data_IF_424786627461
#
_entry.id   IF_424786627461
#
_cell.length_a   1.000
_cell.length_b   1.000
_cell.length_c   1.000
_cell.angle_alpha   90.00
_cell.angle_beta   90.00
_cell.angle_gamma   90.00
#
_symmetry.space_group_name_H-M   'P 1'
#
loop_
_entity.id
_entity.type
_entity.pdbx_description
1 polymer ?
#
# COMPACT_ATOMS: atom_id res chain seq x y z
N UNK A 1 41.42 1.65 -7.54
CA UNK A 1 40.54 0.74 -7.32
C UNK A 1 39.17 1.43 -7.18
N UNK A 2 38.55 0.53 -8.12
CA UNK A 2 36.78 1.31 -8.59
C UNK A 2 36.57 0.95 -6.93
N UNK A 3 35.50 2.48 -6.89
CA UNK A 3 34.32 2.55 -5.38
C UNK A 3 32.82 1.11 -6.05
N UNK A 4 32.78 0.59 -4.40
CA UNK A 4 31.59 -0.37 -5.63
C UNK A 4 30.51 0.13 -5.73
N UNK A 5 29.70 -0.41 -6.63
CA UNK A 5 28.33 0.03 -7.25
C UNK A 5 27.73 -0.03 -7.13
N UNK A 6 26.62 1.18 -6.36
CA UNK A 6 25.01 1.28 -5.53
C UNK A 6 24.21 -0.01 -6.28
N UNK A 7 23.37 -0.62 -5.60
CA UNK A 7 22.42 -2.07 -6.25
C UNK A 7 21.35 -1.00 -5.50
N UNK A 8 20.45 -0.92 -6.51
CA UNK A 8 18.81 -0.61 -5.89
C UNK A 8 17.77 -1.49 -5.47
N UNK A 9 17.43 -1.28 -4.31
CA UNK A 9 15.92 -2.13 -4.05
C UNK A 9 14.91 -1.82 -3.97
N UNK A 10 13.54 -2.34 -3.91
CA UNK A 10 12.26 -1.88 -4.19
C UNK A 10 12.04 -1.17 -3.00
N UNK A 11 12.46 -1.58 -1.86
CA UNK A 11 12.41 -0.23 -0.88
C UNK A 11 14.09 1.05 -0.54
N UNK A 12 14.80 0.48 -1.29
CA UNK A 12 15.97 1.56 -1.39
C UNK A 12 16.14 2.08 -2.90
N UNK A 13 15.51 3.29 -2.83
CA UNK A 13 15.62 4.05 -4.69
C UNK A 13 16.92 4.27 -5.34
N UNK A 14 17.13 4.36 -6.32
CA UNK A 14 18.52 4.89 -6.86
C UNK A 14 18.47 6.22 -6.45
N UNK A 15 19.57 6.95 -6.07
CA UNK A 15 20.12 8.36 -6.19
C UNK A 15 19.94 8.77 -7.57
N UNK A 16 19.27 10.12 -7.48
CA UNK A 16 19.14 11.27 -8.87
C UNK A 16 20.40 11.02 -9.20
N UNK A 17 21.55 11.45 -8.70
CA UNK A 17 22.99 11.33 -9.38
C UNK A 17 23.79 10.35 -9.95
N UNK A 18 23.21 9.21 -8.99
CA UNK A 18 23.36 8.47 -9.82
C UNK A 18 22.71 7.18 -11.10
N UNK A 19 21.52 7.94 -11.46
CA UNK A 19 20.77 7.12 -12.39
C UNK A 19 21.50 7.93 -13.78
N UNK A 20 21.65 6.93 -14.68
CA UNK A 20 22.29 7.82 -15.91
C UNK A 20 21.36 8.76 -16.85
N UNK A 21 19.90 8.36 -16.56
CA UNK A 21 19.07 9.32 -17.15
C UNK A 21 19.03 10.67 -16.73
N UNK A 22 19.79 11.43 -15.45
CA UNK A 22 20.00 12.52 -15.02
C UNK A 22 20.22 13.23 -16.02
N UNK A 23 21.42 13.05 -16.70
CA UNK A 23 22.65 13.32 -17.56
C UNK A 23 21.92 13.60 -18.77
N UNK A 24 20.93 12.90 -18.94
CA UNK A 24 20.27 12.95 -20.47
C UNK A 24 20.25 14.30 -21.37
N UNK A 25 20.78 14.65 -22.10
CA UNK A 25 20.55 15.69 -22.65
C UNK A 25 19.60 15.64 -24.10
N UNK A 26 19.09 14.62 -24.19
CA UNK A 26 18.67 14.26 -25.61
C UNK A 26 17.47 15.85 -25.88
N UNK A 27 16.86 16.02 -26.68
CA UNK A 27 16.14 17.05 -27.17
C UNK A 27 14.84 16.95 -26.52
N UNK A 28 14.33 15.53 -26.87
CA UNK A 28 13.34 14.89 -26.66
C UNK A 28 12.94 14.90 -24.49
N UNK A 29 13.76 14.66 -23.94
CA UNK A 29 13.99 14.50 -22.59
C UNK A 29 13.65 16.27 -22.39
N UNK A 30 14.56 17.12 -22.61
CA UNK A 30 14.19 18.57 -22.45
C UNK A 30 12.76 19.19 -23.20
N UNK A 31 12.33 18.64 -23.76
CA UNK A 31 10.64 18.89 -24.16
C UNK A 31 9.48 18.26 -22.78
N UNK A 32 9.77 16.76 -22.89
CA UNK A 32 9.18 15.99 -21.87
C UNK A 32 9.89 17.53 -20.42
N UNK A 33 10.59 17.34 -19.53
CA UNK A 33 11.32 18.50 -18.77
C UNK A 33 10.08 20.07 -18.85
N UNK A 34 10.32 20.57 -19.88
CA UNK A 34 10.00 21.52 -20.36
C UNK A 34 8.06 21.46 -19.82
N UNK A 35 7.59 20.48 -20.59
CA UNK A 35 6.06 20.18 -20.36
C UNK A 35 5.86 20.28 -19.06
N UNK A 36 6.36 18.59 -18.49
CA UNK A 36 5.91 18.87 -17.08
C UNK A 36 6.04 20.03 -16.23
N UNK A 37 7.01 20.93 -16.71
CA UNK A 37 7.19 22.27 -15.86
C UNK A 37 6.15 23.06 -16.21
N UNK A 38 5.74 23.46 -17.62
CA UNK A 38 4.41 24.05 -17.83
C UNK A 38 3.23 23.48 -16.96
N UNK A 39 3.02 22.13 -17.15
CA UNK A 39 1.49 21.44 -15.91
C UNK A 39 1.87 22.02 -14.63
N UNK A 40 3.20 22.20 -14.09
CA UNK A 40 3.04 22.00 -12.76
C UNK A 40 3.20 23.84 -12.41
N UNK A 41 3.49 24.59 -13.31
CA UNK A 41 3.55 25.79 -12.92
C UNK A 41 2.10 26.46 -13.52
N UNK A 42 1.52 25.78 -13.96
CA UNK A 42 -0.37 26.33 -14.12
C UNK A 42 -0.98 25.45 -13.30
N UNK A 43 -0.74 24.59 -12.13
CA UNK A 43 -1.79 24.39 -11.64
C UNK A 43 -1.31 24.88 -9.69
N UNK A 44 0.26 25.14 -9.87
CA UNK A 44 0.54 26.39 -8.87
C UNK A 44 -0.02 27.23 -8.77
N UNK A 45 -0.15 28.13 -10.41
CA UNK A 45 -0.71 29.32 -10.76
C UNK A 45 -2.67 29.08 -10.19
N UNK A 46 -3.21 28.47 -10.47
CA UNK A 46 -4.22 28.30 -10.18
C UNK A 46 -4.78 27.64 -8.93
N UNK A 47 -3.89 27.36 -7.83
CA UNK A 47 -3.68 26.95 -6.48
C UNK A 47 -3.48 28.39 -5.81
N UNK A 48 -2.40 29.07 -6.11
CA UNK A 48 -2.24 30.28 -5.36
C UNK A 48 -3.11 31.17 -5.84
N UNK A 49 -3.96 31.26 -7.17
CA UNK A 49 -5.10 32.45 -7.30
C UNK A 49 -6.47 31.94 -6.17
N UNK A 50 -6.61 30.85 -5.93
CA UNK A 50 -7.64 30.62 -4.71
C UNK A 50 -7.13 30.41 -3.35
N UNK A 51 -5.73 30.57 -2.86
CA UNK A 51 -5.59 30.47 -2.20
C UNK A 51 -5.41 31.86 -1.60
N UNK A 52 -4.67 32.49 -2.74
CA UNK A 52 -4.34 34.23 -2.30
C UNK A 52 -5.63 34.92 -2.36
N UNK A 53 -6.73 34.47 -2.25
CA UNK A 53 -8.62 35.12 -2.55
C UNK A 53 -8.63 35.74 -1.26
N UNK A 54 -8.82 37.32 -0.72
CA UNK A 54 -9.26 37.34 0.76
C UNK A 54 -10.89 37.17 0.98
N UNK A 55 -11.62 36.76 -0.22
CA UNK A 55 -13.06 36.49 0.05
C UNK A 55 -13.32 35.04 0.17
N UNK A 56 -12.39 34.12 -0.15
CA UNK A 56 -12.99 32.74 0.41
C UNK A 56 -12.78 32.42 1.48
N UNK A 57 -13.67 31.91 2.13
CA UNK A 57 -13.67 30.99 3.29
C UNK A 57 -14.39 29.85 3.38
N UNK A 58 -13.31 28.95 3.09
CA UNK A 58 -13.40 27.12 3.39
C UNK A 58 -12.30 26.67 2.55
N UNK A 59 -12.41 25.30 2.23
CA UNK A 59 -10.83 24.36 2.03
C UNK A 59 -10.91 24.54 0.42
N UNK A 60 -9.67 24.52 -0.04
CA UNK A 60 -9.28 24.20 -1.12
C UNK A 60 -9.81 22.93 -1.82
N UNK A 61 -10.72 22.39 -2.41
CA UNK A 61 -10.73 21.29 -3.10
C UNK A 61 -9.59 20.87 -3.84
N UNK A 62 -8.87 19.53 -3.69
CA UNK A 62 -8.01 19.51 -4.73
C UNK A 62 -8.70 18.35 -5.71
N UNK A 63 -8.58 18.52 -6.61
CA UNK A 63 -9.44 17.64 -7.55
C UNK A 63 -8.45 16.15 -7.64
N UNK A 64 -6.93 16.40 -7.16
CA UNK A 64 -6.11 14.97 -7.56
C UNK A 64 -6.69 14.08 -6.35
N UNK A 65 -6.59 14.97 -5.53
CA UNK A 65 -7.07 14.24 -3.81
C UNK A 65 -8.37 13.34 -4.65
N UNK A 66 -9.22 14.18 -4.47
CA UNK A 66 -10.55 13.68 -5.29
C UNK A 66 -10.49 12.47 -5.91
N UNK A 67 -10.00 12.34 -7.21
CA UNK A 67 -9.50 11.37 -8.00
C UNK A 67 -9.23 10.40 -7.19
N UNK A 68 -7.89 10.50 -6.38
CA UNK A 68 -7.21 9.45 -5.71
C UNK A 68 -8.34 8.70 -4.40
N UNK A 69 -9.28 9.45 -4.03
CA UNK A 69 -9.81 8.66 -3.01
C UNK A 69 -10.93 7.83 -3.71
N UNK A 70 -11.34 8.57 -4.72
CA UNK A 70 -12.43 8.02 -5.68
C UNK A 70 -11.66 6.49 -6.49
N UNK A 71 -10.63 6.53 -6.94
CA UNK A 71 -9.63 5.00 -7.68
C UNK A 71 -9.65 4.75 -6.04
N UNK A 72 -9.23 4.73 -4.76
CA UNK A 72 -9.29 3.75 -3.97
C UNK A 72 -10.56 2.80 -2.95
N UNK A 73 -11.50 3.95 -3.76
CA UNK A 73 -12.95 3.58 -3.03
C UNK A 73 -14.05 2.76 -3.84
N UNK A 74 -14.34 3.45 -5.01
CA UNK A 74 -15.39 3.37 -5.69
C UNK A 74 -15.42 2.59 -6.91
N UNK A 75 -14.03 2.99 -7.72
CA UNK A 75 -13.55 2.30 -8.34
C UNK A 75 -12.54 1.10 -8.68
N UNK A 76 -12.28 -0.04 -7.77
CA UNK A 76 -11.89 -0.82 -6.80
C UNK A 76 -12.63 -2.16 -7.40
N UNK A 77 -14.07 -2.16 -7.57
CA UNK A 77 -14.81 -3.21 -8.15
C UNK A 77 -15.34 -2.82 -9.49
N UNK A 78 -15.76 -2.05 -9.53
CA UNK A 78 -16.45 -1.75 -11.34
C UNK A 78 -14.93 -2.31 -12.61
N UNK A 79 -13.46 -2.00 -11.81
CA UNK A 79 -12.77 -2.33 -12.89
C UNK A 79 -11.70 -3.90 -12.03
N UNK A 80 -13.06 -4.60 -11.49
CA UNK A 80 -12.44 -6.03 -10.85
C UNK A 80 -12.36 -7.02 -11.92
N UNK A 81 -11.66 -7.76 -11.70
CA UNK A 81 -11.98 -8.98 -13.51
C UNK A 81 -12.00 -10.25 -12.43
N UNK A 82 -12.22 -11.40 -12.39
CA UNK A 82 -12.16 -12.35 -11.94
C UNK A 82 -11.10 -13.14 -12.64
N UNK A 83 -9.80 -13.00 -12.61
CA UNK A 83 -8.94 -14.42 -13.39
C UNK A 83 -8.31 -14.90 -12.28
N UNK A 84 -7.85 -16.10 -12.92
CA UNK A 84 -7.36 -17.34 -12.08
C UNK A 84 -6.07 -16.92 -11.20
N UNK A 85 -5.61 -16.04 -11.41
CA UNK A 85 -4.41 -15.22 -10.49
C UNK A 85 -4.90 -14.30 -9.14
N UNK A 86 -6.38 -13.55 -9.53
CA UNK A 86 -6.76 -12.92 -8.43
C UNK A 86 -7.73 -13.96 -7.71
N UNK A 87 -8.62 -14.85 -8.23
CA UNK A 87 -9.21 -15.86 -7.69
C UNK A 87 -8.38 -16.79 -6.42
N UNK A 88 -7.10 -17.25 -7.16
CA UNK A 88 -6.57 -17.83 -6.10
C UNK A 88 -5.55 -16.86 -4.77
N UNK A 89 -5.18 -15.93 -5.20
CA UNK A 89 -4.87 -15.30 -4.15
C UNK A 89 -5.78 -14.60 -3.21
N UNK A 90 -7.10 -14.41 -3.48
CA UNK A 90 -8.26 -14.46 -2.82
C UNK A 90 -8.70 -15.33 -1.93
N UNK A 91 -8.19 -16.52 -2.19
CA UNK A 91 -8.91 -18.00 -1.83
C UNK A 91 -7.73 -18.12 -0.76
N UNK A 92 -6.06 -18.19 -1.14
CA UNK A 92 -5.42 -18.33 -0.01
C UNK A 92 -5.21 -17.18 0.74
N UNK A 93 -5.32 -16.22 0.72
CA UNK A 93 -5.16 -14.81 1.46
C UNK A 93 -6.61 -14.43 2.31
N UNK A 94 -7.97 -15.04 1.88
CA UNK A 94 -8.74 -15.25 2.39
C UNK A 94 -9.36 -16.07 3.36
N UNK A 95 -9.24 -17.52 2.63
CA UNK A 95 -9.27 -18.79 3.42
C UNK A 95 -8.41 -19.50 4.15
N UNK A 96 -7.19 -19.31 3.79
CA UNK A 96 -6.00 -19.78 4.14
C UNK A 96 -5.18 -19.35 5.93
N UNK A 97 -6.20 -18.22 5.90
CA UNK A 97 -5.70 -18.11 7.50
C UNK A 97 -6.75 -18.68 8.47
N UNK A 98 -8.03 -19.08 7.70
CA UNK A 98 -8.96 -19.42 8.35
C UNK A 98 -9.05 -21.20 8.94
N UNK A 99 -8.46 -21.60 8.05
CA UNK A 99 -8.13 -22.69 7.54
C UNK A 99 -6.87 -23.31 8.74
N UNK A 100 -6.14 -22.02 8.65
CA UNK A 100 -4.97 -22.13 9.63
C UNK A 100 -4.69 -21.88 11.55
N UNK A 101 -5.73 -20.76 11.15
CA UNK A 101 -6.35 -20.91 13.04
C UNK A 101 -7.20 -21.96 13.45
N UNK A 102 -7.98 -22.36 12.20
CA UNK A 102 -8.89 -23.51 12.57
C UNK A 102 -8.13 -24.76 13.10
N UNK A 103 -7.08 -25.03 12.66
CA UNK A 103 -6.56 -26.04 12.98
C UNK A 103 -5.46 -26.02 14.62
N UNK A 104 -5.18 -24.57 14.04
CA UNK A 104 -4.15 -24.78 15.75
C UNK A 104 -5.07 -24.70 16.77
N UNK A 105 -6.57 -23.99 16.73
CA UNK A 105 -6.73 -23.76 17.94
C UNK A 105 -7.67 -24.81 18.12
N UNK A 106 -7.86 -25.86 16.91
CA UNK A 106 -8.79 -27.00 17.10
C UNK A 106 -7.94 -28.22 18.21
N UNK A 107 -6.42 -28.42 17.47
CA UNK A 107 -5.08 -28.72 18.07
C UNK A 107 -4.95 -28.74 19.76
N UNK A 108 -5.00 -27.44 19.93
CA UNK A 108 -4.71 -26.99 20.82
C UNK A 108 -5.97 -27.23 22.41
N UNK A 109 -7.00 -26.92 21.60
CA UNK A 109 -8.58 -27.40 22.16
C UNK A 109 -8.49 -28.98 22.55
N UNK A 110 -8.14 -29.53 21.60
CA UNK A 110 -8.68 -31.26 21.41
C UNK A 110 -7.12 -31.61 22.66
N UNK A 111 -6.00 -31.28 22.34
CA UNK A 111 -5.01 -31.07 23.69
C UNK A 111 -5.10 -30.79 25.50
N UNK A 112 -6.04 -29.87 24.82
CA UNK A 112 -6.16 -29.52 26.49
C UNK A 112 -7.26 -30.43 26.86
N UNK A 113 -8.45 -30.41 26.50
CA UNK A 113 -9.57 -31.92 27.00
C UNK A 113 -8.82 -33.03 27.26
N UNK A 114 -7.75 -33.57 26.62
CA UNK A 114 -7.27 -34.65 26.69
C UNK A 114 -6.62 -34.81 28.44
N UNK A 115 -5.91 -33.80 28.54
CA UNK A 115 -5.35 -33.09 29.83
C UNK A 115 -5.90 -33.32 30.89
N UNK A 116 -7.09 -32.78 30.61
CA UNK A 116 -8.09 -32.63 31.85
C UNK A 116 -8.67 -33.66 31.78
N UNK A 117 -9.33 -34.76 31.10
CA UNK A 117 -9.51 -35.61 31.27
C UNK A 117 -8.61 -36.66 32.01
N UNK A 118 -7.21 -37.29 31.66
CA UNK A 118 -6.29 -37.97 31.99
C UNK A 118 -5.81 -37.01 33.15
N UNK A 119 -6.46 -36.31 33.72
CA UNK A 119 -6.41 -35.59 35.16
C UNK A 119 -4.47 -34.81 35.48
N UNK A 120 -4.29 -34.64 34.06
CA UNK A 120 -2.75 -34.27 33.83
C UNK A 120 -2.77 -32.79 33.62
N UNK A 121 -3.78 -32.27 33.60
CA UNK A 121 -4.26 -30.35 33.25
C UNK A 121 -4.07 -30.18 34.76
N UNK A 122 -3.10 -29.11 35.48
CA UNK A 122 -3.44 -28.46 36.63
C UNK A 122 -4.03 -27.31 36.96
N UNK A 123 -5.47 -27.66 37.38
CA UNK A 123 -6.22 -26.41 37.50
C UNK A 123 -6.92 -26.27 38.73
N UNK A 124 -6.10 -26.79 39.94
CA UNK A 124 -6.38 -26.36 41.63
C UNK A 124 -7.28 -25.40 41.42
N UNK A 125 -6.66 -24.07 41.25
CA UNK A 125 -8.09 -22.84 41.81
C UNK A 125 -8.60 -22.06 40.79
N UNK A 126 -8.51 -22.65 39.18
CA UNK A 126 -9.42 -22.78 38.55
C UNK A 126 -10.96 -22.28 38.40
N UNK A 127 -11.59 -21.58 39.29
CA UNK A 127 -13.15 -21.16 39.83
C UNK A 127 -13.77 -20.51 38.51
N UNK A 128 -13.12 -19.90 38.12
CA UNK A 128 -13.99 -19.19 37.11
C UNK A 128 -13.33 -19.68 35.39
N UNK A 129 -14.72 -19.56 34.51
CA UNK A 129 -14.64 -19.58 33.32
C UNK A 129 -13.91 -18.92 32.22
#
# INVERSE_FOLDING_TARGET
MSNPKYKPARLATLPPTLDPAEYDISPEAGKAQAERLAIRSRLKREYLLQYNNPSRHGLIEDPALARWTFARTANVYPNFRPTPKNSLLGAVIGIGPLIFWYYVFKTDRDRKEKLIKEGKLDRRYNISY
#
